data_IF_877086159510
#
_entry.id   IF_877086159510
#
_cell.length_a   1.000
_cell.length_b   1.000
_cell.length_c   1.000
_cell.angle_alpha   90.00
_cell.angle_beta   90.00
_cell.angle_gamma   90.00
#
_symmetry.space_group_name_H-M   'P 1'
#
loop_
_entity.id
_entity.type
_entity.pdbx_description
1 polymer ?
#
# COMPACT_ATOMS: atom_id res chain seq x y z
N UNK A 1 7.66 -1.63 7.81
CA UNK A 1 6.64 -1.17 7.33
C UNK A 1 6.92 0.28 7.59
N UNK A 2 6.96 1.08 6.32
CA UNK A 2 6.18 2.62 6.48
C UNK A 2 5.78 3.30 7.46
N UNK A 3 5.50 3.93 8.62
CA UNK A 3 4.32 4.27 9.34
C UNK A 3 4.61 5.73 9.31
N UNK A 4 3.07 5.79 8.94
CA UNK A 4 2.47 7.34 8.97
C UNK A 4 1.54 8.02 10.55
N UNK A 5 2.18 8.56 10.93
CA UNK A 5 1.56 9.25 12.59
C UNK A 5 -0.09 9.88 12.00
N UNK A 6 -1.30 9.19 12.53
CA UNK A 6 -2.42 9.64 11.80
C UNK A 6 -2.96 9.82 13.47
N UNK A 7 -3.10 11.42 13.99
CA UNK A 7 -3.76 11.57 15.52
C UNK A 7 -5.48 11.53 14.98
N UNK A 8 -5.70 10.28 15.36
CA UNK A 8 -7.41 10.14 16.22
C UNK A 8 -7.24 10.50 17.37
N UNK A 9 -8.57 10.49 17.96
CA UNK A 9 -8.88 10.75 19.47
C UNK A 9 -8.26 9.58 20.23
N UNK A 10 -7.57 8.30 19.62
CA UNK A 10 -6.82 7.59 20.30
C UNK A 10 -5.37 7.45 19.80
N UNK A 11 -4.79 8.76 19.65
CA UNK A 11 -3.21 8.17 19.25
C UNK A 11 -2.65 6.74 18.33
N UNK A 12 -3.38 6.84 17.28
CA UNK A 12 -3.36 5.61 15.88
C UNK A 12 -1.61 5.57 15.26
N UNK A 13 -1.40 4.65 15.28
CA UNK A 13 -0.16 4.66 13.99
C UNK A 13 -0.96 3.74 12.86
N UNK A 14 -0.66 4.60 12.16
CA UNK A 14 -1.12 3.57 10.32
C UNK A 14 -0.07 3.14 9.55
N UNK A 15 0.34 1.99 9.67
CA UNK A 15 1.21 1.59 8.26
C UNK A 15 0.54 0.90 7.41
N UNK A 16 1.42 1.35 6.33
CA UNK A 16 0.76 1.20 4.87
C UNK A 16 2.09 0.35 3.93
N UNK A 17 2.27 -0.16 2.79
CA UNK A 17 2.71 -0.57 2.12
C UNK A 17 2.09 -1.65 1.05
N UNK A 18 3.21 -1.38 -0.18
CA UNK A 18 2.82 -2.22 -1.44
C UNK A 18 3.30 -3.41 -1.43
N UNK A 19 2.56 -4.61 -1.12
CA UNK A 19 2.47 -6.14 -0.77
C UNK A 19 2.87 -6.55 -1.96
N UNK A 20 2.44 -6.20 -3.21
CA UNK A 20 2.47 -7.14 -4.61
C UNK A 20 2.10 -5.76 -5.36
N UNK A 21 2.98 -6.31 -6.72
CA UNK A 21 2.33 -5.66 -7.23
C UNK A 21 2.48 -6.80 -8.79
N UNK A 22 1.03 -6.50 -9.52
CA UNK A 22 0.56 -7.26 -10.58
C UNK A 22 0.74 -6.85 -11.97
N UNK A 23 0.68 -6.95 -13.07
CA UNK A 23 0.44 -6.39 -14.31
C UNK A 23 -0.35 -5.30 -14.12
N UNK A 24 -1.47 -5.07 -14.18
CA UNK A 24 -1.73 -3.68 -13.86
C UNK A 24 -2.84 -3.32 -12.39
N UNK A 25 -2.03 -3.53 -11.68
CA UNK A 25 -2.61 -3.49 -9.93
C UNK A 25 -1.48 -3.62 -8.99
N UNK A 26 -2.20 -2.89 -7.94
CA UNK A 26 -0.97 -3.29 -6.90
C UNK A 26 -2.02 -3.26 -5.66
N UNK A 27 -1.60 -4.11 -4.51
CA UNK A 27 -2.40 -4.85 -3.20
C UNK A 27 -1.78 -4.01 -2.46
N UNK A 28 -2.22 -3.21 -1.91
CA UNK A 28 -1.58 -2.43 -0.31
C UNK A 28 -2.22 -3.57 0.64
N UNK A 29 -1.35 -3.19 1.67
CA UNK A 29 -1.23 -4.00 2.98
C UNK A 29 -1.49 -3.01 4.09
N UNK A 30 -3.01 -3.06 4.84
CA UNK A 30 -2.47 -1.70 5.76
C UNK A 30 -2.91 -2.27 7.33
N UNK A 31 -2.21 -1.48 8.36
CA UNK A 31 -2.11 -2.04 9.72
C UNK A 31 -2.77 -0.52 10.46
N UNK A 32 -2.95 -1.05 11.66
CA UNK A 32 -3.55 -0.05 12.50
C UNK A 32 -2.95 -0.73 13.48
N UNK A 33 -1.85 0.40 14.31
CA UNK A 33 -1.81 0.00 15.80
C UNK A 33 -2.26 1.25 17.11
N UNK A 34 -2.32 0.33 17.87
CA UNK A 34 -1.97 1.70 19.04
C UNK A 34 -0.52 2.24 19.32
N UNK A 35 -0.58 3.52 19.26
CA UNK A 35 0.77 4.63 19.66
C UNK A 35 1.76 3.97 20.53
N UNK A 36 2.49 3.42 19.68
CA UNK A 36 3.97 2.39 20.89
C UNK A 36 3.53 1.05 20.65
N UNK A 37 2.43 0.85 20.64
CA UNK A 37 2.15 -1.19 20.52
C UNK A 37 2.87 -1.79 19.42
N UNK A 38 2.97 -3.23 19.43
CA UNK A 38 3.44 -3.96 18.56
C UNK A 38 2.24 -4.97 17.82
N UNK A 39 1.34 -4.73 18.50
CA UNK A 39 0.63 -5.48 17.56
C UNK A 39 -0.39 -4.97 16.67
N UNK A 40 -0.87 -5.36 15.65
CA UNK A 40 -1.92 -4.56 14.73
C UNK A 40 -3.38 -4.82 15.63
N UNK A 41 -3.90 -3.63 15.78
CA UNK A 41 -5.78 -3.39 16.24
C UNK A 41 -6.40 -4.07 15.07
N UNK A 42 -6.11 -3.68 13.76
CA UNK A 42 -6.99 -4.09 12.61
C UNK A 42 -5.78 -4.38 11.21
N UNK A 43 -5.84 -5.19 10.51
CA UNK A 43 -5.25 -5.46 8.91
C UNK A 43 -6.60 -5.66 8.21
N UNK A 44 -5.75 -5.05 6.99
CA UNK A 44 -6.49 -5.10 5.45
C UNK A 44 -5.94 -5.09 4.58
N UNK A 45 -6.21 -5.71 3.19
CA UNK A 45 -5.65 -5.22 1.70
C UNK A 45 -6.49 -4.36 0.76
N UNK A 46 -6.23 -3.54 0.45
CA UNK A 46 -6.85 -3.06 -0.57
C UNK A 46 -6.02 -3.28 -2.01
N UNK A 47 -6.63 -3.45 -2.97
CA UNK A 47 -6.03 -3.64 -4.72
C UNK A 47 -6.67 -2.65 -4.84
N UNK A 48 -5.80 -2.12 -5.70
CA UNK A 48 -5.89 -1.04 -6.97
C UNK A 48 -5.37 -1.28 -7.91
N UNK A 49 -6.45 -1.23 -8.85
CA UNK A 49 -6.65 -1.69 -10.35
C UNK A 49 -6.46 -0.49 -11.34
N UNK A 50 -4.93 -0.11 -11.70
CA UNK A 50 -4.98 0.89 -12.67
C UNK A 50 -5.57 0.76 -13.87
N UNK A 51 -6.99 1.55 -14.54
CA UNK A 51 -7.58 1.46 -15.77
C UNK A 51 -7.61 2.86 -16.70
N UNK A 52 -7.62 2.41 -17.95
CA UNK A 52 -7.87 3.46 -18.95
C UNK A 52 -9.18 4.29 -18.86
N UNK A 53 -9.38 5.43 -18.38
CA UNK A 53 -10.54 6.24 -17.95
C UNK A 53 -11.93 6.52 -18.90
N UNK A 54 -11.15 6.17 -20.32
CA UNK A 54 -11.89 6.14 -21.65
C UNK A 54 -12.62 5.15 -21.94
N UNK A 55 -11.60 3.79 -21.84
CA UNK A 55 -11.94 2.33 -22.35
C UNK A 55 -12.46 1.74 -20.76
N UNK A 56 -12.33 2.22 -19.62
CA UNK A 56 -12.18 1.16 -18.31
C UNK A 56 -11.48 0.32 -18.33
N UNK A 57 -10.56 -0.82 -19.13
CA UNK A 57 -10.27 -1.33 -19.41
C UNK A 57 -8.92 -1.58 -18.36
N UNK A 58 -8.17 -2.65 -17.81
CA UNK A 58 -6.56 -2.74 -17.16
C UNK A 58 -6.17 -2.53 -18.08
N UNK A 59 -5.12 -1.41 -17.86
CA UNK A 59 -3.67 -0.84 -18.17
C UNK A 59 -2.53 -1.24 -17.11
N UNK A 60 -1.36 -2.19 -17.87
CA UNK A 60 -0.36 -2.42 -17.22
C UNK A 60 0.81 -0.94 -16.48
N UNK A 61 0.83 -1.69 -15.74
CA UNK A 61 1.74 -0.58 -14.50
C UNK A 61 2.60 -0.09 -15.18
N UNK A 62 3.46 1.10 -15.63
CA UNK A 62 4.62 1.07 -16.43
C UNK A 62 5.68 0.43 -15.89
N UNK A 63 7.07 0.58 -16.45
CA UNK A 63 8.12 0.08 -15.65
C UNK A 63 8.53 1.38 -15.14
N UNK A 64 8.60 1.90 -15.28
CA UNK A 64 9.58 3.34 -14.30
C UNK A 64 8.78 3.23 -12.70
N UNK A 65 6.68 3.16 -13.22
CA UNK A 65 6.37 3.25 -11.37
C UNK A 65 6.62 2.03 -10.92
N UNK A 66 6.97 0.98 -11.36
CA UNK A 66 7.54 -0.74 -11.13
C UNK A 66 8.80 -0.42 -10.09
N UNK A 67 9.56 0.28 -10.98
CA UNK A 67 11.37 0.03 -10.61
C UNK A 67 10.84 1.39 -8.81
N UNK A 68 10.08 2.81 -9.18
CA UNK A 68 10.06 3.22 -8.23
C UNK A 68 9.80 2.48 -6.81
N UNK A 69 8.44 2.04 -7.13
CA UNK A 69 7.81 0.67 -5.18
C UNK A 69 8.80 0.22 -5.49
N UNK A 70 9.28 -0.73 -6.41
CA UNK A 70 10.36 -1.81 -5.54
C UNK A 70 11.35 -0.86 -5.33
N UNK A 71 11.83 0.27 -5.15
CA UNK A 71 12.96 0.88 -4.90
C UNK A 71 12.83 1.10 -3.37
N UNK A 72 11.66 1.44 -3.40
CA UNK A 72 10.74 1.96 -1.51
C UNK A 72 10.78 0.50 -1.04
N UNK A 73 9.79 -0.11 -1.79
CA UNK A 73 9.73 -1.95 -0.83
C UNK A 73 10.73 -2.74 -1.33
N UNK A 74 11.43 -2.46 -0.69
CA UNK A 74 12.97 -3.84 -1.12
C UNK A 74 12.37 -4.84 -1.16
N UNK A 75 11.19 -5.40 -0.49
CA UNK A 75 11.05 -6.96 -0.15
C UNK A 75 10.15 -7.25 -2.11
N UNK A 76 9.72 -6.18 -2.82
CA UNK A 76 9.24 -6.39 -4.25
C UNK A 76 10.83 -5.99 -5.31
N UNK A 77 11.68 -6.13 -4.89
CA UNK A 77 12.91 -5.98 -5.43
C UNK A 77 13.36 -6.70 -5.99
#
# INVERSE_FOLDING_TARGET
MPIRHVDFDRELDVGARVARIGNSSLTFELAIFLKGGNEALVTGEIVWVNTNQETHRPVPISKSTRERIAAREKHLA
#
